data_IF_358654491412
#
_entry.id   IF_358654491412
#
_cell.length_a   1.000
_cell.length_b   1.000
_cell.length_c   1.000
_cell.angle_alpha   90.00
_cell.angle_beta   90.00
_cell.angle_gamma   90.00
#
_symmetry.space_group_name_H-M   'P 1'
#
loop_
_entity.id
_entity.type
_entity.pdbx_description
1 polymer ?
#
# COMPACT_ATOMS: atom_id res chain seq x y z
N UNK A 1 -23.59 2.76 -31.05
CA UNK A 1 -22.87 3.90 -30.01
C UNK A 1 -23.20 3.83 -28.76
N UNK A 2 -23.85 2.65 -28.19
CA UNK A 2 -24.08 3.44 -26.66
C UNK A 2 -23.26 2.04 -26.14
N UNK A 3 -22.91 0.75 -26.39
CA UNK A 3 -22.10 0.03 -25.49
C UNK A 3 -20.43 0.25 -25.34
N UNK A 4 -20.12 1.24 -26.67
CA UNK A 4 -18.48 1.45 -26.68
C UNK A 4 -18.58 2.61 -25.65
N UNK A 5 -19.21 3.31 -25.78
CA UNK A 5 -19.02 4.79 -24.59
C UNK A 5 -19.25 3.83 -23.18
N UNK A 6 -20.41 3.73 -22.74
CA UNK A 6 -20.28 3.14 -21.44
C UNK A 6 -19.13 2.39 -21.05
N UNK A 7 -18.33 0.85 -21.71
CA UNK A 7 -17.03 1.15 -21.89
C UNK A 7 -16.54 1.49 -21.21
N UNK A 8 -15.98 2.88 -22.24
CA UNK A 8 -14.80 3.74 -22.33
C UNK A 8 -15.31 4.45 -21.08
N UNK A 9 -16.66 5.19 -20.76
CA UNK A 9 -16.74 5.92 -19.20
C UNK A 9 -16.50 4.68 -17.95
N UNK A 10 -17.25 3.62 -18.18
CA UNK A 10 -16.67 2.45 -16.77
C UNK A 10 -14.99 2.42 -16.87
N UNK A 11 -14.68 2.31 -17.54
CA UNK A 11 -12.83 2.19 -17.65
C UNK A 11 -12.27 3.82 -17.22
N UNK A 12 -12.95 5.02 -17.19
CA UNK A 12 -12.15 5.89 -16.45
C UNK A 12 -12.74 5.62 -14.99
N UNK A 13 -13.89 5.60 -14.52
CA UNK A 13 -14.30 5.30 -13.39
C UNK A 13 -13.21 4.83 -12.59
N UNK A 14 -12.97 3.19 -12.96
CA UNK A 14 -12.33 2.36 -12.83
C UNK A 14 -11.08 2.71 -11.95
N UNK A 15 -10.10 3.68 -13.45
CA UNK A 15 -9.21 4.27 -12.95
C UNK A 15 -8.90 5.05 -12.22
N UNK A 16 -9.97 5.84 -11.75
CA UNK A 16 -10.08 7.03 -10.74
C UNK A 16 -10.55 5.67 -9.17
N UNK A 17 -11.28 4.74 -9.63
CA UNK A 17 -11.63 4.04 -8.28
C UNK A 17 -10.31 3.06 -7.31
N UNK A 18 -9.13 2.84 -8.75
CA UNK A 18 -8.01 2.13 -8.63
C UNK A 18 -7.13 3.24 -7.91
N UNK A 19 -6.99 4.19 -8.64
CA UNK A 19 -6.01 5.26 -7.63
C UNK A 19 -6.37 5.88 -6.25
N UNK A 20 -7.77 5.81 -6.07
CA UNK A 20 -8.67 6.05 -4.66
C UNK A 20 -8.40 5.12 -3.82
N UNK A 21 -8.28 3.39 -4.58
CA UNK A 21 -7.78 2.38 -3.29
C UNK A 21 -6.51 2.35 -3.33
N UNK A 22 -5.47 2.88 -4.11
CA UNK A 22 -4.47 2.80 -3.83
C UNK A 22 -3.72 3.81 -2.30
N UNK A 23 -4.38 5.29 -3.20
CA UNK A 23 -3.95 6.05 -1.93
C UNK A 23 -4.94 6.11 -1.05
N UNK A 24 -6.32 5.76 -0.63
CA UNK A 24 -6.97 5.25 0.56
C UNK A 24 -5.93 4.18 1.34
N UNK A 25 -5.27 2.90 1.00
CA UNK A 25 -4.41 2.19 1.28
C UNK A 25 -3.45 3.00 2.46
N UNK A 26 -2.62 4.06 1.56
CA UNK A 26 -1.66 4.81 2.09
C UNK A 26 -2.22 5.87 3.32
N UNK A 27 -3.04 6.66 2.88
CA UNK A 27 -3.46 7.37 4.15
C UNK A 27 -4.01 6.36 5.39
N UNK A 28 -4.43 4.98 5.03
CA UNK A 28 -5.29 4.28 5.79
C UNK A 28 -3.93 3.77 6.78
N UNK A 29 -3.35 3.66 7.04
CA UNK A 29 -1.82 3.27 7.73
C UNK A 29 -1.28 4.21 8.03
N UNK A 30 -1.00 5.60 7.54
CA UNK A 30 -0.71 6.55 7.67
C UNK A 30 -1.44 7.51 9.30
N UNK A 31 -2.87 7.47 9.19
CA UNK A 31 -4.18 7.63 10.19
C UNK A 31 -3.25 6.65 11.39
N UNK A 32 -3.64 5.06 11.33
CA UNK A 32 -3.83 4.41 11.83
C UNK A 32 -4.74 3.89 12.16
N UNK A 33 -5.86 3.95 10.40
CA UNK A 33 -7.50 3.80 10.44
C UNK A 33 -7.39 2.29 10.03
N UNK A 34 -7.12 1.13 10.82
CA UNK A 34 -6.86 -0.34 10.51
C UNK A 34 -8.18 -1.03 9.82
N UNK A 35 -9.46 -0.34 10.07
CA UNK A 35 -10.87 -0.63 9.46
C UNK A 35 -10.52 0.02 7.90
N UNK A 36 -10.16 0.74 7.53
CA UNK A 36 -10.31 1.60 6.28
C UNK A 36 -9.05 0.64 5.32
N UNK A 37 -8.09 0.64 6.70
CA UNK A 37 -6.97 -0.08 5.34
C UNK A 37 -7.43 -1.36 5.30
N UNK A 38 -7.97 -2.42 6.28
CA UNK A 38 -8.51 -3.54 5.62
C UNK A 38 -9.69 -3.89 4.62
N UNK A 39 -10.85 -2.53 4.59
CA UNK A 39 -11.42 -2.40 3.66
C UNK A 39 -10.53 -1.98 2.43
N UNK A 40 -9.60 -2.02 1.87
CA UNK A 40 -8.89 -1.88 0.92
C UNK A 40 -7.88 -3.09 0.35
N UNK A 41 -8.54 -4.11 0.76
CA UNK A 41 -7.89 -5.50 0.49
C UNK A 41 -8.73 -6.72 0.57
N UNK A 42 -8.33 -7.48 -0.33
CA UNK A 42 -8.91 -8.92 -0.03
C UNK A 42 -9.07 -9.57 0.71
N UNK A 43 -9.26 -10.83 0.72
CA UNK A 43 -9.51 -11.91 2.03
C UNK A 43 -7.94 -12.42 2.01
N UNK A 44 -7.47 -12.44 0.90
CA UNK A 44 -6.58 -13.29 1.08
C UNK A 44 -5.59 -12.00 0.07
N UNK A 45 -4.46 -11.55 0.59
CA UNK A 45 -3.78 -10.91 -0.18
C UNK A 45 -2.17 -11.14 -0.26
N UNK A 46 -2.07 -11.33 -1.30
CA UNK A 46 -0.11 -11.95 -1.79
C UNK A 46 0.63 -10.32 -1.41
N UNK A 47 1.14 -10.53 -0.36
CA UNK A 47 2.12 -9.34 0.15
C UNK A 47 3.72 -9.68 -0.54
N UNK A 48 4.87 -9.08 -1.52
CA UNK A 48 6.04 -9.52 -1.63
C UNK A 48 6.73 -8.41 -1.49
N UNK A 49 7.18 -8.30 0.11
CA UNK A 49 8.31 -7.17 0.41
C UNK A 49 9.71 -7.71 0.29
N UNK A 50 10.17 -8.65 -0.87
CA UNK A 50 11.73 -8.95 -0.44
C UNK A 50 12.41 -8.17 -0.54
N UNK A 51 12.85 -7.55 -1.05
CA UNK A 51 13.51 -6.32 -1.78
C UNK A 51 14.08 -5.54 0.16
N UNK A 52 12.73 -5.45 1.12
CA UNK A 52 13.22 -5.10 2.11
C UNK A 52 13.40 -6.81 3.13
N UNK A 53 14.14 -7.67 2.45
CA UNK A 53 13.95 -8.72 3.73
C UNK A 53 13.29 -9.63 3.79
N UNK A 54 11.85 -9.32 3.55
CA UNK A 54 10.63 -10.06 3.89
C UNK A 54 10.21 -11.02 2.89
N UNK A 55 9.97 -12.61 2.86
CA UNK A 55 9.87 -13.39 1.99
C UNK A 55 8.00 -13.09 1.43
N UNK A 56 7.98 -13.03 0.22
CA UNK A 56 6.41 -13.55 -0.45
C UNK A 56 5.82 -14.59 0.16
N UNK A 57 4.44 -13.78 0.29
CA UNK A 57 3.49 -14.89 1.11
C UNK A 57 2.04 -14.49 0.73
N UNK A 58 1.19 -15.22 0.79
CA UNK A 58 -0.53 -15.15 0.77
C UNK A 58 -0.63 -15.09 2.16
N UNK A 59 -1.57 -13.94 2.40
CA UNK A 59 -1.34 -13.45 3.98
C UNK A 59 -3.24 -13.31 3.73
N UNK A 60 -3.97 -13.95 5.01
CA UNK A 60 -5.18 -13.63 5.09
C UNK A 60 -4.98 -12.17 5.69
N UNK A 61 -6.24 -10.76 5.25
CA UNK A 61 -6.02 -9.36 5.08
C UNK A 61 -5.88 -9.62 6.76
N UNK A 62 -6.54 -10.14 8.13
CA UNK A 62 -6.75 -9.99 9.22
C UNK A 62 -4.92 -10.05 9.98
N UNK A 63 -4.08 -10.67 8.84
CA UNK A 63 -2.92 -10.93 9.38
C UNK A 63 -1.94 -9.96 8.70
N UNK A 64 -2.26 -9.50 7.37
CA UNK A 64 -1.38 -8.24 7.25
C UNK A 64 -1.86 -7.42 7.89
N UNK A 65 -3.13 -6.95 8.32
CA UNK A 65 -3.78 -5.97 8.71
C UNK A 65 -3.00 -6.03 10.44
N UNK A 66 -3.08 -7.13 11.06
CA UNK A 66 -1.95 -7.37 12.31
C UNK A 66 -0.56 -6.56 12.27
N UNK A 67 0.08 -7.72 11.17
CA UNK A 67 1.59 -7.31 10.59
C UNK A 67 2.01 -5.65 10.70
N UNK A 68 1.01 -4.69 9.47
CA UNK A 68 1.37 -3.72 9.76
C UNK A 68 1.04 -2.63 11.00
N UNK A 69 -0.17 -3.20 11.43
CA UNK A 69 0.04 -2.28 13.02
C UNK A 69 0.89 -2.46 13.67
N UNK A 70 1.59 -3.79 13.91
CA UNK A 70 2.96 -3.79 14.72
C UNK A 70 3.98 -3.37 14.55
N UNK A 71 4.20 -3.39 13.23
CA UNK A 71 5.32 -2.32 12.09
C UNK A 71 5.62 -0.71 12.29
N UNK A 72 4.11 -0.36 12.45
CA UNK A 72 4.12 1.03 12.04
C UNK A 72 3.25 1.76 13.49
N UNK A 73 3.04 0.91 14.19
CA UNK A 73 1.97 2.13 15.48
C UNK A 73 3.33 2.75 16.59
N UNK A 74 4.36 2.22 16.58
CA UNK A 74 5.78 2.82 17.37
C UNK A 74 6.13 3.91 16.91
N UNK A 75 5.68 4.93 15.82
CA UNK A 75 5.87 5.68 15.45
C UNK A 75 5.31 7.63 15.62
N UNK A 76 5.83 8.18 15.27
CA UNK A 76 5.06 9.42 16.00
C UNK A 76 4.40 10.15 14.86
N UNK A 77 5.17 9.94 13.51
CA UNK A 77 4.08 10.10 12.15
C UNK A 77 4.30 9.61 11.23
N UNK A 78 3.41 9.26 10.47
CA UNK A 78 4.25 8.21 8.44
C UNK A 78 3.07 9.15 7.76
N UNK A 79 3.82 8.88 6.79
CA UNK A 79 3.46 9.96 5.79
C UNK A 79 4.22 8.81 4.17
N UNK A 80 2.93 8.27 3.34
CA UNK A 80 2.82 7.48 2.18
C UNK A 80 2.71 8.20 1.18
N UNK A 81 3.36 8.33 0.17
CA UNK A 81 3.17 8.87 -0.96
C UNK A 81 3.09 7.91 -2.28
N UNK A 82 2.16 7.74 -2.67
CA UNK A 82 1.60 7.25 -4.07
C UNK A 82 1.39 8.15 -5.17
N UNK A 83 2.76 8.57 -5.89
CA UNK A 83 2.51 9.26 -7.31
C UNK A 83 2.33 8.51 -8.40
N UNK A 84 1.89 9.13 -8.97
CA UNK A 84 2.41 8.64 -10.64
C UNK A 84 1.27 7.71 -11.12
N UNK A 85 0.13 7.12 -10.90
CA UNK A 85 -0.36 5.71 -10.90
C UNK A 85 -0.86 5.92 -12.25
N UNK A 86 0.23 4.50 -12.49
CA UNK A 86 -0.28 3.93 -14.43
C UNK A 86 -0.86 2.37 -14.03
N UNK A 87 -2.37 3.07 -14.70
CA UNK A 87 -3.31 1.47 -14.50
C UNK A 87 -3.19 0.75 -15.76
N UNK A 88 -2.95 -0.47 -15.92
CA UNK A 88 -3.31 -0.81 -16.86
C UNK A 88 -4.03 -2.17 -16.45
N UNK A 89 -5.31 -2.03 -17.19
CA UNK A 89 -6.42 -3.33 -17.30
C UNK A 89 -6.14 -4.60 -18.00
N UNK A 90 -6.77 -5.61 -17.37
CA UNK A 90 -6.11 -6.81 -18.21
C UNK A 90 -6.91 -6.93 -19.00
N UNK A 91 -6.37 -7.06 -20.82
CA UNK A 91 -7.11 -7.26 -21.50
C UNK A 91 -8.25 -8.19 -21.79
N UNK A 92 -7.80 -9.42 -20.73
CA UNK A 92 -9.19 -10.58 -20.73
C UNK A 92 -9.61 -10.49 -19.75
N UNK A 93 -9.57 -9.93 -18.84
CA UNK A 93 -10.64 -9.47 -17.64
C UNK A 93 -10.56 -8.04 -16.87
N UNK A 94 -11.80 -7.14 -17.72
CA UNK A 94 -11.93 -5.21 -16.86
C UNK A 94 -12.36 -5.82 -15.60
N UNK A 95 -12.19 -7.13 -14.88
CA UNK A 95 -12.69 -6.54 -13.36
C UNK A 95 -10.89 -6.74 -12.99
N UNK A 96 -10.07 -7.09 -13.44
CA UNK A 96 -8.50 -6.81 -13.37
C UNK A 96 -7.84 -5.63 -13.63
N UNK A 97 -6.84 -5.11 -13.07
CA UNK A 97 -6.22 -4.26 -13.14
C UNK A 97 -5.06 -4.11 -12.58
N UNK A 98 -3.47 -3.79 -12.95
CA UNK A 98 -2.88 -3.01 -12.20
C UNK A 98 -2.09 -1.49 -12.31
N UNK A 99 -2.06 -1.49 -11.08
CA UNK A 99 -1.51 -0.19 -10.60
C UNK A 99 -0.08 -0.14 -9.92
N UNK A 100 0.73 0.83 -11.08
CA UNK A 100 2.05 1.14 -10.95
C UNK A 100 1.88 2.07 -9.98
N UNK A 101 2.80 2.70 -9.45
CA UNK A 101 3.07 3.87 -8.97
C UNK A 101 4.56 3.91 -8.39
N UNK A 102 5.39 5.27 -8.21
CA UNK A 102 6.28 5.74 -7.15
C UNK A 102 5.93 5.69 -5.56
N UNK A 103 6.95 5.08 -5.09
CA UNK A 103 6.81 5.15 -3.43
C UNK A 103 7.72 6.16 -2.40
N UNK A 104 7.21 7.09 -1.90
CA UNK A 104 7.68 7.73 -1.04
C UNK A 104 7.31 7.46 0.61
N UNK A 105 8.00 6.00 1.46
CA UNK A 105 7.49 6.24 2.77
C UNK A 105 8.38 6.84 3.58
N UNK A 106 8.04 8.03 4.45
CA UNK A 106 8.59 8.27 5.05
C UNK A 106 7.75 8.26 6.63
N UNK A 107 8.92 7.91 7.49
CA UNK A 107 8.43 7.54 8.96
C UNK A 107 8.73 8.53 10.09
N UNK A 108 8.59 9.10 10.83
CA UNK A 108 9.37 10.09 11.76
C UNK A 108 8.73 9.08 13.54
N UNK A 109 9.60 9.38 13.87
CA UNK A 109 9.61 8.84 15.81
C UNK A 109 10.58 10.54 16.33
N UNK A 110 9.87 11.54 16.73
CA UNK A 110 10.19 12.61 17.50
C UNK A 110 10.82 12.22 18.85
N UNK A 111 12.52 13.10 18.93
CA UNK A 111 13.29 12.60 19.35
C UNK A 111 14.29 11.60 19.33
N UNK A 112 14.15 10.43 18.37
CA UNK A 112 14.86 9.60 18.23
C UNK A 112 16.40 10.10 18.28
N UNK A 113 17.06 9.10 19.11
CA UNK A 113 18.58 8.93 18.76
C UNK A 113 19.01 8.71 17.32
N UNK A 114 19.90 9.53 17.04
CA UNK A 114 20.66 8.90 15.62
C UNK A 114 19.74 9.34 14.50
N UNK A 115 18.61 10.49 14.51
CA UNK A 115 18.01 11.25 13.44
C UNK A 115 16.73 10.62 13.79
N UNK A 116 15.94 11.35 13.38
CA UNK A 116 14.19 11.43 14.02
C UNK A 116 13.24 11.01 12.46
N UNK A 117 13.91 10.76 11.42
CA UNK A 117 13.41 9.95 10.46
C UNK A 117 14.09 9.54 9.70
N UNK A 118 13.30 8.33 9.21
CA UNK A 118 13.60 7.17 7.94
C UNK A 118 13.07 7.27 6.49
N UNK A 119 13.35 7.49 5.67
CA UNK A 119 12.63 7.43 4.37
C UNK A 119 13.35 6.47 3.43
N UNK A 120 12.01 5.41 2.76
CA UNK A 120 11.91 5.33 2.09
C UNK A 120 11.70 4.92 0.70
N UNK A 121 12.34 5.05 -0.70
CA UNK A 121 11.67 5.63 -2.12
C UNK A 121 11.62 4.04 -2.72
N UNK A 122 11.11 4.36 -3.72
CA UNK A 122 11.09 2.84 -4.36
C UNK A 122 9.78 3.49 -5.32
N UNK A 123 9.31 1.98 -5.60
CA UNK A 123 7.88 1.44 -6.31
C UNK A 123 6.92 0.64 -5.54
N UNK A 124 5.50 0.86 -5.97
CA UNK A 124 4.71 -0.13 -5.62
C UNK A 124 4.23 -0.68 -6.93
N UNK A 125 3.59 -2.10 -7.29
CA UNK A 125 3.28 -2.88 -8.06
C UNK A 125 1.90 -3.33 -7.72
N UNK A 126 0.59 -2.71 -7.34
CA UNK A 126 -0.37 -3.13 -6.88
C UNK A 126 -1.58 -4.36 -8.20
N UNK A 127 -2.08 -5.40 -7.83
CA UNK A 127 -2.46 -5.57 -8.67
C UNK A 127 -4.21 -5.71 -8.14
N UNK A 128 -5.09 -5.21 -8.33
CA UNK A 128 -6.67 -5.06 -7.73
C UNK A 128 -7.58 -6.02 -8.69
N UNK A 129 -8.23 -6.07 -8.30
CA UNK A 129 -9.81 -6.74 -8.44
C UNK A 129 -10.76 -6.12 -8.05
N UNK A 130 -12.24 -5.98 -9.30
CA UNK A 130 -13.23 -5.48 -8.66
C UNK A 130 -14.20 -6.53 -8.06
N UNK A 131 -14.62 -6.07 -6.94
CA UNK A 131 -15.44 -6.89 -6.46
C UNK A 131 -16.79 -6.29 -6.01
N UNK A 132 -17.63 -6.92 -5.31
CA UNK A 132 -19.23 -5.91 -5.06
C UNK A 132 -18.85 -4.82 -4.50
N UNK A 133 -18.30 -4.35 -3.38
CA UNK A 133 -17.77 -3.81 -2.20
C UNK A 133 -16.87 -2.57 -3.51
N UNK A 134 -16.18 -2.48 -4.82
CA UNK A 134 -15.41 -1.91 -5.55
C UNK A 134 -14.24 -2.61 -5.45
N UNK A 135 -13.26 -2.04 -5.94
CA UNK A 135 -11.26 -2.37 -6.31
C UNK A 135 -11.04 -2.40 -4.49
N UNK A 136 -10.21 -3.79 -4.88
CA UNK A 136 -9.31 -4.46 -3.72
C UNK A 136 -8.08 -4.75 -4.49
N UNK A 137 -7.28 -4.08 -3.43
CA UNK A 137 -5.67 -4.80 -3.39
C UNK A 137 -5.69 -6.39 -3.51
N UNK A 138 -5.37 -7.10 -4.45
CA UNK A 138 -5.14 -8.71 -3.88
C UNK A 138 -3.73 -9.54 -3.94
N UNK A 139 -3.18 -8.40 -4.71
CA UNK A 139 -0.88 -8.22 -4.47
C UNK A 139 -0.46 -7.02 -4.41
N UNK A 140 0.34 -7.13 -3.54
CA UNK A 140 1.38 -5.86 -3.09
C UNK A 140 2.87 -6.69 -3.63
N UNK A 141 3.59 -5.82 -4.47
CA UNK A 141 4.62 -5.60 -4.76
C UNK A 141 5.47 -3.99 -3.89
N UNK A 142 6.72 -4.84 -3.19
CA UNK A 142 7.01 -3.53 -3.04
C UNK A 142 8.65 -3.71 -3.70
N UNK A 143 9.10 -2.79 -4.82
CA UNK A 143 10.20 -2.59 -5.09
C UNK A 143 11.38 -1.47 -4.37
N UNK A 144 12.31 -1.80 -3.79
CA UNK A 144 13.25 -0.91 -3.08
C UNK A 144 13.79 -0.31 -3.89
N UNK A 145 14.32 1.23 -3.79
CA UNK A 145 15.70 1.64 -4.45
C UNK A 145 16.59 2.05 -2.99
N UNK A 146 16.53 3.35 -2.79
CA UNK A 146 17.50 3.52 -1.79
C UNK A 146 16.40 4.40 -0.61
N UNK A 147 17.15 3.80 0.48
CA UNK A 147 16.91 4.26 1.65
C UNK A 147 17.74 5.78 2.28
N UNK A 148 17.08 6.44 3.23
CA UNK A 148 17.83 7.52 3.85
C UNK A 148 17.12 7.65 5.09
N UNK A 149 18.44 8.70 5.68
CA UNK A 149 17.83 9.28 7.39
C UNK A 149 18.60 7.50 8.12
N UNK A 150 17.26 7.69 9.30
CA UNK A 150 18.12 6.54 10.48
C UNK A 150 18.05 5.09 10.05
N UNK A 151 18.48 4.37 9.54
CA UNK A 151 18.07 3.14 9.21
C UNK A 151 17.46 2.04 10.62
N UNK A 152 17.76 2.40 11.64
CA UNK A 152 17.73 1.78 12.92
C UNK A 152 16.06 2.10 13.50
N UNK A 153 15.92 3.24 12.75
CA UNK A 153 14.47 3.76 13.33
C UNK A 153 12.90 2.75 13.20
N UNK A 154 12.97 2.00 12.50
CA UNK A 154 11.89 1.13 12.27
C UNK A 154 12.19 0.04 13.56
N UNK A 155 13.12 -0.39 14.20
CA UNK A 155 13.35 -1.47 15.26
C UNK A 155 13.48 -0.45 16.80
N UNK A 156 13.40 0.90 17.17
CA UNK A 156 13.20 1.58 17.78
C UNK A 156 11.44 1.95 17.92
N UNK A 157 10.69 2.23 16.81
CA UNK A 157 9.61 2.32 16.69
C UNK A 157 8.60 0.98 17.04
N UNK A 158 9.51 -0.11 16.77
CA UNK A 158 8.88 -1.70 17.24
C UNK A 158 8.62 -1.64 18.51
N UNK A 159 10.14 -1.47 19.42
CA UNK A 159 10.23 -1.50 20.86
C UNK A 159 9.24 -0.51 21.49
N UNK A 160 8.80 0.24 21.03
CA UNK A 160 7.86 1.20 21.72
C UNK A 160 6.20 0.76 21.48
N UNK A 161 5.78 -0.78 21.10
CA UNK A 161 4.74 -1.28 21.06
C UNK A 161 4.91 -2.60 21.61
N UNK A 162 5.57 -3.18 21.78
CA UNK A 162 6.68 -4.54 22.13
C UNK A 162 6.10 -4.54 23.90
N UNK A 163 6.14 -3.51 24.86
CA UNK A 163 6.25 -3.35 26.17
C UNK A 163 4.59 -2.77 26.50
#
# INVERSE_FOLDING_TARGET
>A
MSADLERRVRQIEDRQAISDTVVRYAVAIDRGDWELFAGCLTEVVHIDFSDAGMPAADLPREAFVAFAREALSGFTARQHLSPNHLVTFDPEDADRAVCESYMYAQHHLAGAEGGDFFLMRGSYTNHLVRTAGGWRIERLVQHVSWPEGNLDLPNMARARVAS
#
